data_IF_804493257810
#
_entry.id   IF_804493257810
#
_cell.length_a   1.000
_cell.length_b   1.000
_cell.length_c   1.000
_cell.angle_alpha   90.00
_cell.angle_beta   90.00
_cell.angle_gamma   90.00
#
_symmetry.space_group_name_H-M   'P 1'
#
loop_
_entity.id
_entity.type
_entity.pdbx_description
1 polymer ?
#
# COMPACT_ATOMS: atom_id res chain seq x y z
N UNK A 1 2.89 9.60 14.52
CA UNK A 1 2.00 8.52 12.55
C UNK A 1 2.98 7.87 12.03
N UNK A 2 3.46 6.49 11.77
CA UNK A 2 4.07 5.71 10.82
C UNK A 2 3.56 6.24 9.20
N UNK A 3 4.54 6.22 8.90
CA UNK A 3 4.50 6.61 7.23
C UNK A 3 4.35 4.98 7.09
N UNK A 4 3.22 4.31 5.93
CA UNK A 4 3.28 2.80 5.74
C UNK A 4 4.21 2.12 5.13
N UNK A 5 5.00 2.92 4.09
CA UNK A 5 6.71 2.46 3.73
C UNK A 5 7.86 2.32 4.71
N UNK A 6 7.44 2.99 5.69
CA UNK A 6 8.03 2.71 6.90
C UNK A 6 7.91 1.40 7.72
N UNK A 7 6.88 1.41 7.92
CA UNK A 7 6.55 0.36 8.90
C UNK A 7 6.52 -0.85 8.13
N UNK A 8 6.68 -1.34 6.49
CA UNK A 8 7.12 -1.91 5.95
C UNK A 8 8.25 -2.72 5.90
N UNK A 9 8.64 -1.45 5.55
CA UNK A 9 10.30 -1.69 5.92
C UNK A 9 11.40 -2.59 7.46
N UNK A 10 9.91 -1.94 8.54
CA UNK A 10 10.33 -2.65 9.83
C UNK A 10 9.76 -3.94 10.18
N UNK A 11 9.11 -4.45 9.30
CA UNK A 11 8.18 -5.59 8.96
C UNK A 11 9.24 -6.98 8.17
N UNK A 12 9.67 -6.51 7.46
CA UNK A 12 10.54 -6.95 7.11
C UNK A 12 12.46 -7.31 7.41
N UNK A 13 12.44 -6.49 8.71
CA UNK A 13 13.30 -6.38 9.05
C UNK A 13 13.36 -7.63 10.55
N UNK A 14 12.12 -7.57 10.69
CA UNK A 14 11.58 -8.88 12.05
C UNK A 14 11.52 -10.26 11.10
N UNK A 15 12.48 -10.39 9.98
CA UNK A 15 12.20 -11.49 9.74
C UNK A 15 11.12 -12.49 10.37
N UNK A 16 10.35 -12.70 9.67
CA UNK A 16 9.02 -13.11 10.30
C UNK A 16 8.94 -14.03 9.82
N UNK A 17 10.08 -14.80 8.74
CA UNK A 17 10.35 -15.98 8.34
C UNK A 17 9.68 -17.47 9.15
N UNK A 18 8.08 -17.92 8.40
CA UNK A 18 7.48 -19.59 8.90
C UNK A 18 8.73 -20.43 9.10
N UNK A 19 8.87 -20.69 10.03
CA UNK A 19 9.66 -21.68 10.34
C UNK A 19 9.07 -22.91 10.47
N UNK A 20 7.58 -22.43 10.54
CA UNK A 20 6.17 -23.87 10.52
C UNK A 20 5.72 -23.68 8.97
N UNK A 21 5.17 -24.20 8.13
CA UNK A 21 4.79 -24.87 6.92
C UNK A 21 3.47 -23.75 6.88
N UNK A 22 3.30 -22.91 7.79
CA UNK A 22 1.69 -22.29 7.63
C UNK A 22 2.42 -20.82 7.86
N UNK A 23 2.34 -20.03 6.76
CA UNK A 23 2.44 -18.57 6.27
C UNK A 23 1.63 -17.59 8.09
N UNK A 24 2.64 -17.11 8.71
CA UNK A 24 1.89 -16.22 9.71
C UNK A 24 1.03 -15.17 8.92
N UNK A 25 0.31 -14.49 10.06
CA UNK A 25 -0.53 -13.61 9.68
C UNK A 25 0.13 -12.38 9.51
N UNK A 26 1.42 -12.31 9.81
CA UNK A 26 2.26 -11.17 10.06
C UNK A 26 2.96 -11.03 8.65
N UNK A 27 3.87 -12.96 8.05
CA UNK A 27 4.39 -12.29 6.76
C UNK A 27 3.33 -12.02 5.47
N UNK A 28 1.95 -12.35 5.63
CA UNK A 28 1.27 -12.17 4.71
C UNK A 28 -0.03 -11.37 4.80
N UNK A 29 0.16 -10.15 6.26
CA UNK A 29 0.24 -8.74 5.90
C UNK A 29 1.34 -8.24 5.65
N UNK A 30 2.45 -8.39 5.67
CA UNK A 30 3.69 -7.75 4.99
C UNK A 30 3.69 -7.64 3.46
N UNK A 31 3.25 -8.72 3.14
CA UNK A 31 3.43 -8.92 1.76
C UNK A 31 2.30 -8.19 1.03
N UNK A 32 0.76 -8.52 1.28
CA UNK A 32 -0.80 -7.54 1.53
C UNK A 32 0.41 -5.73 1.42
N UNK A 33 1.16 -5.70 2.40
CA UNK A 33 0.99 -4.00 2.25
C UNK A 33 2.63 -3.62 1.12
N UNK A 34 3.32 -4.66 1.46
CA UNK A 34 4.04 -4.19 -0.19
C UNK A 34 3.17 -4.81 -1.65
N UNK A 35 2.32 -5.11 -1.69
CA UNK A 35 1.26 -5.41 -2.81
C UNK A 35 0.48 -3.82 -3.06
N UNK A 36 -0.17 -3.50 -1.99
CA UNK A 36 -0.50 -2.55 -1.71
C UNK A 36 0.17 -1.05 -2.34
N UNK A 37 1.36 -0.99 -1.90
CA UNK A 37 2.50 0.13 -1.55
C UNK A 37 2.54 0.12 -3.24
N UNK A 38 3.01 -1.18 -3.80
CA UNK A 38 3.58 -1.52 -5.30
C UNK A 38 2.15 -0.78 -6.32
N UNK A 39 1.46 -0.89 -5.92
CA UNK A 39 -0.35 -0.59 -6.93
C UNK A 39 -0.48 0.47 -6.47
N UNK A 40 -0.24 1.41 -5.38
CA UNK A 40 -0.38 3.31 -5.14
C UNK A 40 0.90 3.20 -6.21
N UNK A 41 1.78 2.72 -5.94
CA UNK A 41 3.55 3.68 -6.47
C UNK A 41 2.71 3.62 -8.43
N UNK A 42 2.28 2.28 -8.54
CA UNK A 42 2.38 2.66 -10.40
C UNK A 42 1.10 3.09 -10.56
N UNK A 43 0.17 3.08 -10.00
CA UNK A 43 -1.17 3.96 -9.99
C UNK A 43 -0.80 5.37 -10.15
N UNK A 44 0.23 6.00 -9.53
CA UNK A 44 0.32 7.24 -9.37
C UNK A 44 1.34 7.69 -10.98
N UNK A 45 2.33 6.48 -10.83
CA UNK A 45 3.18 6.68 -11.98
C UNK A 45 2.43 7.13 -13.31
N UNK A 46 0.80 5.87 -12.92
CA UNK A 46 0.41 5.74 -14.59
C UNK A 46 -0.70 6.94 -14.79
N UNK A 47 -1.32 7.79 -14.09
CA UNK A 47 -1.78 8.75 -13.32
C UNK A 47 -1.41 10.03 -13.82
N UNK A 48 -0.43 10.00 -13.48
CA UNK A 48 0.98 11.54 -13.60
C UNK A 48 1.58 11.44 -14.82
N UNK A 49 1.33 10.18 -15.92
CA UNK A 49 1.67 10.14 -17.02
C UNK A 49 0.21 10.72 -18.32
N UNK A 50 -0.62 10.14 -17.36
CA UNK A 50 -2.04 10.21 -18.30
C UNK A 50 -2.49 11.55 -18.32
N UNK A 51 -2.95 12.57 -19.55
CA UNK A 51 -3.85 14.05 -19.84
C UNK A 51 -5.26 12.94 -20.37
N UNK A 52 -5.92 13.72 -19.68
CA UNK A 52 -7.86 13.42 -20.42
C UNK A 52 -6.99 12.74 -22.18
N UNK A 53 -6.28 13.29 -23.36
CA UNK A 53 -6.24 13.02 -24.61
C UNK A 53 -4.92 12.12 -24.59
N UNK A 54 -3.89 11.90 -23.54
CA UNK A 54 -2.60 10.80 -23.80
C UNK A 54 -2.31 10.54 -22.84
N UNK A 55 -1.82 9.03 -23.06
CA UNK A 55 -1.36 8.46 -21.61
C UNK A 55 0.42 8.15 -22.63
N UNK A 56 1.17 8.51 -21.41
CA UNK A 56 2.71 8.07 -21.46
C UNK A 56 3.03 6.94 -21.00
N UNK A 57 4.08 5.66 -21.90
CA UNK A 57 4.03 5.21 -21.18
C UNK A 57 5.45 5.10 -19.93
N UNK A 58 5.31 5.06 -18.88
CA UNK A 58 6.13 5.37 -17.79
C UNK A 58 7.13 3.84 -17.51
N UNK A 59 8.54 3.75 -18.35
CA UNK A 59 9.06 2.41 -18.30
C UNK A 59 10.39 3.14 -16.86
N UNK A 60 10.38 3.99 -16.68
CA UNK A 60 11.27 4.55 -15.80
C UNK A 60 12.74 5.18 -16.23
N UNK A 61 13.20 5.12 -17.50
CA UNK A 61 13.95 5.59 -18.49
C UNK A 61 14.17 7.42 -18.28
N UNK A 62 14.91 8.20 -18.63
CA UNK A 62 15.56 9.40 -18.27
C UNK A 62 14.31 9.87 -19.19
N UNK A 63 14.17 9.53 -20.42
CA UNK A 63 13.05 10.20 -21.13
C UNK A 63 11.63 9.88 -21.31
N UNK A 64 11.49 8.72 -20.06
CA UNK A 64 9.96 8.88 -19.85
C UNK A 64 9.12 9.95 -18.81
N UNK A 65 10.44 10.51 -18.05
CA UNK A 65 10.53 11.48 -17.20
C UNK A 65 10.60 12.71 -17.76
N UNK A 66 11.13 13.12 -18.71
CA UNK A 66 11.73 14.10 -19.37
C UNK A 66 10.04 14.53 -20.43
N UNK A 67 9.45 13.64 -21.03
CA UNK A 67 7.86 13.74 -21.70
C UNK A 67 6.90 14.08 -20.45
N UNK A 68 6.78 13.58 -19.06
CA UNK A 68 6.23 14.12 -18.10
C UNK A 68 5.99 15.71 -18.23
N UNK A 69 7.10 16.10 -18.76
CA UNK A 69 6.87 17.96 -19.06
C UNK A 69 6.68 18.54 -17.57
N UNK A 70 5.51 19.55 -17.49
CA UNK A 70 4.77 20.08 -16.57
C UNK A 70 4.09 18.92 -15.77
N UNK A 71 3.53 17.82 -15.77
CA UNK A 71 2.76 17.27 -15.57
C UNK A 71 3.14 16.80 -13.99
N UNK A 72 4.17 17.05 -13.56
CA UNK A 72 5.07 17.38 -12.23
C UNK A 72 4.63 18.22 -11.24
N UNK A 73 3.45 19.17 -11.71
CA UNK A 73 2.77 19.88 -10.93
C UNK A 73 2.16 20.00 -9.55
N UNK A 74 2.71 18.72 -9.40
CA UNK A 74 2.21 18.00 -7.60
C UNK A 74 0.42 18.13 -7.41
N UNK A 75 -0.33 18.04 -8.40
CA UNK A 75 -1.61 17.81 -7.81
C UNK A 75 -1.65 16.39 -7.18
N UNK A 76 -2.59 16.52 -5.98
CA UNK A 76 -2.77 15.64 -5.47
C UNK A 76 -3.86 14.53 -6.27
N UNK A 77 -3.45 13.59 -6.51
CA UNK A 77 -4.19 12.54 -7.11
C UNK A 77 -4.91 11.31 -6.70
N UNK A 78 -4.48 11.43 -5.13
CA UNK A 78 -5.51 10.78 -4.42
C UNK A 78 -5.69 11.00 -2.86
N UNK A 79 -6.93 10.38 -2.10
CA UNK A 79 -7.32 11.37 -1.26
C UNK A 79 -7.35 9.74 0.22
N UNK A 80 -7.33 9.70 1.61
CA UNK A 80 -7.40 8.62 2.21
C UNK A 80 -9.23 8.84 2.40
N UNK A 81 -9.89 7.89 2.40
CA UNK A 81 -11.04 7.74 2.99
C UNK A 81 -11.38 6.61 4.16
N UNK A 82 -11.86 6.74 5.47
CA UNK A 82 -12.28 5.61 5.78
C UNK A 82 -13.98 6.04 5.59
N UNK A 83 -14.78 4.76 5.17
CA UNK A 83 -15.91 4.37 4.90
C UNK A 83 -16.73 4.39 6.04
N UNK A 84 -16.83 5.39 6.86
CA UNK A 84 -18.49 5.33 7.98
C UNK A 84 -19.93 5.04 7.14
N UNK A 85 -20.22 3.98 7.14
CA UNK A 85 -21.38 3.94 6.93
C UNK A 85 -22.32 5.06 7.76
N UNK A 86 -23.53 4.95 6.73
CA UNK A 86 -24.26 6.14 7.27
C UNK A 86 -24.58 6.05 8.61
N UNK A 87 -24.91 4.74 8.77
CA UNK A 87 -25.53 4.11 10.28
C UNK A 87 -24.24 3.77 11.26
N UNK A 88 -23.15 4.70 10.93
CA UNK A 88 -22.06 4.12 11.65
C UNK A 88 -21.09 2.81 11.38
N UNK A 89 -21.69 1.83 10.72
CA UNK A 89 -21.68 0.44 10.05
C UNK A 89 -20.72 0.43 9.17
N UNK A 90 -19.95 1.44 9.20
CA UNK A 90 -18.26 0.88 8.38
C UNK A 90 -17.69 0.25 8.67
N UNK A 91 -17.22 -0.60 7.74
CA UNK A 91 -15.83 -1.41 8.46
C UNK A 91 -14.57 -0.88 9.07
N UNK A 92 -14.63 0.59 8.94
CA UNK A 92 -13.53 1.30 9.40
C UNK A 92 -12.06 1.22 8.76
N UNK A 93 -12.45 0.60 7.85
CA UNK A 93 -10.81 0.43 6.90
C UNK A 93 -11.08 1.16 5.74
N UNK A 94 -9.58 2.01 6.23
CA UNK A 94 -8.96 2.67 5.46
C UNK A 94 -8.64 2.72 3.86
N UNK A 95 -8.94 3.59 3.26
CA UNK A 95 -9.29 3.12 1.62
C UNK A 95 -8.51 4.23 0.93
N UNK A 96 -7.59 4.17 0.12
CA UNK A 96 -7.54 5.15 -0.75
C UNK A 96 -7.65 5.42 -2.02
N UNK A 97 -8.59 6.17 -2.21
CA UNK A 97 -9.47 6.79 -3.39
C UNK A 97 -8.47 7.57 -4.29
N UNK A 98 -7.81 7.20 -5.89
CA UNK A 98 -7.68 7.68 -6.48
C UNK A 98 -8.77 8.62 -7.72
N UNK A 99 -8.32 9.82 -7.97
CA UNK A 99 -9.13 10.78 -8.09
C UNK A 99 -8.81 11.62 -9.45
N UNK A 100 -7.55 11.01 -10.38
CA UNK A 100 -7.45 11.52 -11.79
C UNK A 100 -7.90 11.26 -12.53
N UNK A 101 -8.56 11.81 -13.48
CA UNK A 101 -9.44 11.49 -14.49
C UNK A 101 -10.92 10.89 -14.36
N UNK A 102 -11.63 10.33 -15.14
CA UNK A 102 -12.68 10.23 -15.12
C UNK A 102 -12.95 8.99 -14.45
N UNK A 103 -11.43 8.06 -13.87
CA UNK A 103 -11.70 6.83 -13.55
C UNK A 103 -11.09 6.73 -11.95
N UNK A 104 -12.47 6.43 -11.33
CA UNK A 104 -12.09 6.04 -9.64
C UNK A 104 -11.34 4.87 -9.35
N UNK A 105 -10.10 5.14 -9.03
CA UNK A 105 -9.70 3.73 -8.65
C UNK A 105 -9.94 3.77 -7.23
N UNK A 106 -9.89 2.61 -6.04
CA UNK A 106 -10.16 2.47 -5.01
C UNK A 106 -8.99 1.63 -4.43
N UNK A 107 -8.21 1.61 -3.50
CA UNK A 107 -7.92 0.38 -2.60
C UNK A 107 -7.84 0.46 -1.41
N UNK A 108 -7.74 -0.80 -1.20
CA UNK A 108 -8.41 -1.10 0.50
C UNK A 108 -7.01 -1.40 1.15
N UNK A 109 -6.75 -0.29 2.25
CA UNK A 109 -5.26 -0.98 2.76
C UNK A 109 -5.42 -2.02 3.82
N UNK A 110 -4.75 -3.02 3.94
CA UNK A 110 -4.43 -4.61 4.45
C UNK A 110 -4.92 -4.24 6.02
N UNK A 111 -5.69 -5.21 6.49
CA UNK A 111 -6.07 -5.12 7.75
C UNK A 111 -5.50 -6.14 8.67
N UNK A 112 -4.50 -6.30 9.57
CA UNK A 112 -3.30 -7.32 10.24
C UNK A 112 -4.69 -7.75 11.12
N UNK A 113 -4.99 -9.39 10.56
CA UNK A 113 -5.95 -9.93 11.64
C UNK A 113 -5.14 -11.02 12.52
N UNK A 114 -4.58 -10.77 13.32
CA UNK A 114 -3.58 -11.64 14.25
C UNK A 114 -4.37 -12.24 15.63
N UNK A 115 -4.06 -12.96 16.17
CA UNK A 115 -4.43 -13.66 17.75
C UNK A 115 -3.60 -13.15 18.23
N UNK A 116 -3.56 -13.13 19.78
CA UNK A 116 -2.24 -13.43 21.22
C UNK A 116 -1.60 -14.11 20.82
N UNK A 117 -1.80 -15.34 20.66
CA UNK A 117 -1.20 -16.56 20.09
C UNK A 117 -0.78 -16.37 19.20
N UNK A 118 -0.71 -16.05 17.77
CA UNK A 118 0.25 -15.26 16.89
C UNK A 118 1.50 -14.52 17.38
N UNK A 119 0.71 -13.70 18.47
CA UNK A 119 2.05 -12.96 18.91
C UNK A 119 2.97 -13.73 19.73
N UNK A 120 2.57 -14.39 20.70
CA UNK A 120 3.43 -15.08 21.94
C UNK A 120 4.09 -15.97 20.55
N UNK A 121 3.79 -16.88 20.11
CA UNK A 121 4.38 -17.65 19.34
C UNK A 121 6.06 -16.78 18.29
N UNK A 122 5.91 -14.95 18.32
CA UNK A 122 6.54 -14.91 17.88
C UNK A 122 7.76 -13.93 19.15
N UNK A 123 7.29 -14.23 20.53
CA UNK A 123 8.16 -14.03 21.45
C UNK A 123 8.94 -15.08 21.82
N UNK A 124 8.61 -16.19 21.78
CA UNK A 124 9.23 -17.78 21.86
C UNK A 124 10.31 -17.81 20.87
N UNK A 125 10.02 -17.40 19.83
CA UNK A 125 11.77 -17.44 18.68
C UNK A 125 12.45 -16.29 19.53
N UNK A 126 12.15 -14.96 19.74
CA UNK A 126 13.09 -13.67 20.48
C UNK A 126 14.25 -14.15 21.81
N UNK A 127 13.52 -15.22 22.86
CA UNK A 127 14.55 -15.70 23.44
C UNK A 127 15.27 -16.68 23.57
N UNK A 128 15.47 -17.01 22.65
CA UNK A 128 16.61 -18.17 21.72
C UNK A 128 17.65 -17.59 21.54
N UNK A 129 17.54 -16.28 20.99
CA UNK A 129 18.68 -15.99 20.65
C UNK A 129 19.87 -14.51 21.40
#
# INVERSE_FOLDING_TARGET
>A
MMELGEGLCKLRKLRLDDDDDTTSPFSRFEEEVAAALNFIYRTQKELAACTDDLCLTMDGSATSYQLLGNFAAGQKLYRLETATGADGDGDGVPTIIFSASSRLVRVKLPTLSATEQHLAALQCTSEYI
#
